data_IF_634867535059
#
_entry.id   IF_634867535059
#
_cell.length_a   1.000
_cell.length_b   1.000
_cell.length_c   1.000
_cell.angle_alpha   90.00
_cell.angle_beta   90.00
_cell.angle_gamma   90.00
#
_symmetry.space_group_name_H-M   'P 1'
#
loop_
_entity.id
_entity.type
_entity.pdbx_description
1 polymer ?
#
# COMPACT_ATOMS: atom_id res chain seq x y z
N UNK A 1 7.96 -26.49 -7.50
CA UNK A 1 7.76 -25.14 -7.87
C UNK A 1 7.64 -24.36 -7.07
N UNK A 2 9.02 -23.82 -6.12
CA UNK A 2 9.13 -22.88 -5.59
C UNK A 2 9.25 -21.63 -5.69
N UNK A 3 8.24 -20.86 -5.23
CA UNK A 3 8.04 -19.35 -5.53
C UNK A 3 9.32 -18.46 -5.26
N UNK A 4 9.52 -17.87 -6.49
CA UNK A 4 10.40 -17.08 -6.45
C UNK A 4 10.17 -15.93 -5.63
N UNK A 5 10.81 -15.92 -4.31
CA UNK A 5 11.00 -14.77 -3.71
C UNK A 5 11.65 -13.80 -4.38
N UNK A 6 10.74 -12.69 -4.91
CA UNK A 6 11.61 -11.31 -5.93
C UNK A 6 12.20 -10.91 -4.89
N UNK A 7 13.55 -10.38 -4.71
CA UNK A 7 14.30 -9.92 -3.96
C UNK A 7 13.63 -8.57 -3.11
N UNK A 8 13.63 -8.37 -1.69
CA UNK A 8 13.24 -7.52 -1.07
C UNK A 8 13.56 -6.44 -1.97
N UNK A 9 13.16 -5.41 -2.71
CA UNK A 9 13.55 -4.34 -3.45
C UNK A 9 13.75 -3.04 -2.11
N UNK A 10 13.23 -3.43 -1.05
CA UNK A 10 13.03 -3.09 -0.01
C UNK A 10 11.73 -2.17 0.47
N UNK A 11 10.63 -2.35 -0.06
CA UNK A 11 9.56 -1.78 -0.26
C UNK A 11 8.81 -2.99 0.66
N UNK A 12 8.37 -2.30 2.04
CA UNK A 12 6.93 -3.28 2.48
C UNK A 12 5.92 -2.69 1.55
N UNK A 13 4.89 -3.89 1.73
CA UNK A 13 3.64 -3.93 1.18
C UNK A 13 2.77 -4.13 2.40
N UNK A 14 1.38 -3.00 1.98
CA UNK A 14 0.38 -3.27 2.95
C UNK A 14 -1.20 -3.65 2.47
N UNK A 15 -1.75 -4.46 2.24
CA UNK A 15 -3.13 -4.94 1.54
C UNK A 15 -3.51 -4.41 2.19
N UNK A 16 -4.83 -3.45 2.00
CA UNK A 16 -6.34 -3.32 2.81
C UNK A 16 -7.28 -3.54 1.48
N UNK A 17 -8.69 -3.89 2.41
CA UNK A 17 -10.06 -4.00 1.67
C UNK A 17 -11.10 -2.62 2.90
N UNK A 18 -11.46 -2.40 2.15
CA UNK A 18 -11.72 -0.91 3.15
C UNK A 18 -13.11 -0.17 1.96
N UNK A 19 -14.64 -0.01 2.31
CA UNK A 19 -15.61 0.66 1.67
C UNK A 19 -14.58 1.93 1.06
N UNK A 20 -15.03 2.23 -0.27
CA UNK A 20 -14.58 3.38 -1.23
C UNK A 20 -13.78 4.50 -0.53
N UNK A 21 -14.73 5.01 0.90
CA UNK A 21 -14.73 6.14 1.74
C UNK A 21 -13.26 5.66 2.40
N UNK A 22 -13.80 4.79 3.22
CA UNK A 22 -12.63 4.42 4.74
C UNK A 22 -11.22 4.30 3.79
N UNK A 23 -11.30 3.36 2.35
CA UNK A 23 -9.87 3.37 1.53
C UNK A 23 -9.53 4.37 1.16
N UNK A 24 -10.17 5.77 0.90
CA UNK A 24 -9.45 7.09 0.69
C UNK A 24 -8.89 7.58 2.05
N UNK A 25 -9.54 7.37 3.23
CA UNK A 25 -9.35 8.40 4.48
C UNK A 25 -8.07 7.10 4.74
N UNK A 26 -8.10 6.04 4.74
CA UNK A 26 -7.00 5.27 5.23
C UNK A 26 -5.37 5.17 4.44
N UNK A 27 -6.09 5.57 2.89
CA UNK A 27 -4.03 5.76 2.19
C UNK A 27 -3.73 7.08 2.35
N UNK A 28 -5.01 7.83 2.83
CA UNK A 28 -4.27 9.33 3.10
C UNK A 28 -3.83 9.30 4.65
N UNK A 29 -4.19 8.50 5.32
CA UNK A 29 -3.39 8.63 6.70
C UNK A 29 -2.43 7.79 7.08
N UNK A 30 -1.84 6.66 5.93
CA UNK A 30 -1.07 6.12 5.37
C UNK A 30 0.50 7.40 4.79
N UNK A 31 0.05 7.62 3.86
CA UNK A 31 0.76 8.71 3.36
C UNK A 31 1.04 9.68 4.46
N UNK A 32 0.26 10.27 5.00
CA UNK A 32 0.68 11.11 6.18
C UNK A 32 1.50 10.50 7.22
N UNK A 33 1.25 9.40 7.71
CA UNK A 33 2.09 8.69 8.78
C UNK A 33 3.91 8.37 7.85
N UNK A 34 3.33 8.04 6.84
CA UNK A 34 4.79 7.51 6.02
C UNK A 34 4.95 8.92 4.96
N UNK A 35 5.63 10.16 4.76
CA UNK A 35 5.69 11.02 4.09
C UNK A 35 6.80 9.72 2.73
N UNK A 36 6.25 10.96 1.48
CA UNK A 36 6.79 10.06 0.65
C UNK A 36 8.15 10.44 0.54
N UNK A 37 8.41 11.57 0.75
CA UNK A 37 10.01 11.96 0.82
C UNK A 37 11.03 11.32 1.84
N UNK A 38 10.49 10.70 3.19
CA UNK A 38 11.48 9.60 3.69
C UNK A 38 11.24 7.97 3.28
N UNK A 39 10.01 7.49 3.30
CA UNK A 39 9.79 6.20 2.53
C UNK A 39 9.65 5.62 1.59
N UNK A 40 9.76 7.31 0.26
CA UNK A 40 8.90 6.70 -1.00
C UNK A 40 7.39 6.14 -0.90
N UNK A 41 6.54 6.24 0.39
CA UNK A 41 5.24 5.64 0.34
C UNK A 41 4.31 5.64 -0.99
N UNK A 42 3.75 4.84 -1.36
CA UNK A 42 2.65 5.26 -2.79
C UNK A 42 1.43 4.08 -2.62
N UNK A 43 0.55 4.33 -3.83
CA UNK A 43 -0.19 3.18 -3.60
C UNK A 43 0.05 2.28 -4.79
N UNK A 44 0.23 1.17 -4.55
CA UNK A 44 1.25 0.59 -5.96
C UNK A 44 -0.02 -0.32 -6.63
N UNK A 45 -1.23 -0.62 -5.85
CA UNK A 45 -1.98 -1.00 -6.62
C UNK A 45 -3.58 -1.08 -6.39
N UNK A 46 -4.95 -0.70 -6.89
CA UNK A 46 -5.80 -1.09 -6.29
C UNK A 46 -6.73 -1.14 -7.23
N UNK A 47 -7.94 -1.77 -6.80
CA UNK A 47 -9.41 -2.12 -7.62
C UNK A 47 -10.37 -2.26 -6.56
N UNK A 48 -11.21 -2.09 -7.68
CA UNK A 48 -12.97 -1.97 -7.34
C UNK A 48 -13.62 -3.63 -6.36
N UNK A 49 -14.10 -3.94 -5.71
CA UNK A 49 -14.44 -5.12 -5.68
C UNK A 49 -16.26 -5.21 -5.83
N UNK A 50 -16.69 -6.37 -6.11
CA UNK A 50 -18.11 -6.45 -6.23
C UNK A 50 -18.59 -6.34 -4.66
N UNK A 51 -19.51 -5.04 -4.62
CA UNK A 51 -19.84 -4.29 -3.63
C UNK A 51 -19.97 -3.10 -3.07
N UNK A 52 -18.19 -2.26 -3.64
CA UNK A 52 -18.22 -1.15 -3.56
C UNK A 52 -16.97 -1.19 -2.65
N UNK A 53 -16.41 -2.22 -2.36
CA UNK A 53 -14.88 -2.35 -1.42
C UNK A 53 -14.18 -1.56 -2.10
N UNK A 54 -12.98 -1.27 -1.96
CA UNK A 54 -11.63 -1.13 -2.60
C UNK A 54 -10.52 -2.00 -1.72
N UNK A 55 -9.94 -3.00 -2.84
CA UNK A 55 -8.62 -3.15 -2.30
C UNK A 55 -7.99 -2.57 -2.61
N UNK A 56 -6.60 -2.04 -2.22
CA UNK A 56 -5.56 -1.49 -2.53
C UNK A 56 -3.99 -1.96 -1.75
N UNK A 57 -3.22 -2.17 -2.13
CA UNK A 57 -1.31 -2.26 -1.73
C UNK A 57 -1.09 -0.68 -1.82
N UNK A 58 -0.50 -0.28 -0.31
CA UNK A 58 0.31 0.38 -0.14
C UNK A 58 1.65 -0.09 -0.34
N UNK A 59 2.15 0.25 -0.72
CA UNK A 59 4.01 0.47 -0.54
C UNK A 59 4.94 1.45 -0.08
N UNK A 60 5.93 1.25 1.03
CA UNK A 60 6.76 1.95 1.92
C UNK A 60 7.90 1.03 1.98
N UNK A 61 9.46 2.50 2.02
CA UNK A 61 10.58 1.65 2.39
C UNK A 61 10.24 1.05 3.66
N UNK A 62 11.65 0.12 4.24
CA UNK A 62 11.15 -0.73 5.76
C UNK A 62 11.64 0.59 6.96
N UNK A 63 12.78 1.49 6.12
CA UNK A 63 13.58 2.64 6.91
C UNK A 63 13.12 3.67 6.06
N UNK A 64 13.32 4.89 6.66
CA UNK A 64 13.35 6.37 6.51
C UNK A 64 14.82 5.93 5.51
N UNK A 65 15.21 6.89 4.22
CA UNK A 65 16.80 7.27 3.31
C UNK A 65 16.95 8.09 4.46
#
# INVERSE_FOLDING_TARGET
MAGRRKPDDGYLRETFTLPREEARARARDFLSRYPKAAYMSSVESWRELPGGDIEFTMRRLASAD
#
